data_IF_956638144911
#
_entry.id   IF_956638144911
#
_cell.length_a   1.000
_cell.length_b   1.000
_cell.length_c   1.000
_cell.angle_alpha   90.00
_cell.angle_beta   90.00
_cell.angle_gamma   90.00
#
_symmetry.space_group_name_H-M   'P 1'
#
loop_
_entity.id
_entity.type
_entity.pdbx_description
1 polymer ?
#
# COMPACT_ATOMS: atom_id res chain seq x y z
N UNK A 1 -16.63 33.02 12.84
CA UNK A 1 -15.19 33.86 12.10
C UNK A 1 -15.08 33.64 10.92
N UNK A 2 -16.38 33.43 10.20
CA UNK A 2 -16.57 33.46 8.91
C UNK A 2 -18.34 34.42 8.95
N UNK A 3 -18.74 34.47 9.68
CA UNK A 3 -19.91 35.34 10.15
C UNK A 3 -19.98 36.79 9.36
N UNK A 4 -18.56 37.10 9.28
CA UNK A 4 -17.62 38.25 8.10
C UNK A 4 -17.72 38.66 6.86
N UNK A 5 -18.21 37.73 6.45
CA UNK A 5 -17.60 37.28 4.76
C UNK A 5 -19.20 37.90 4.44
N UNK A 6 -19.15 38.57 3.44
CA UNK A 6 -20.68 39.24 2.59
C UNK A 6 -21.49 38.04 2.12
N UNK A 7 -22.80 37.88 2.52
CA UNK A 7 -23.73 36.84 2.18
C UNK A 7 -23.47 36.86 0.93
N UNK A 8 -23.38 37.74 0.21
CA UNK A 8 -23.70 37.39 -1.12
C UNK A 8 -22.86 36.24 -1.81
N UNK A 9 -21.19 36.39 -1.45
CA UNK A 9 -20.30 35.54 -1.49
C UNK A 9 -20.68 34.01 -0.91
N UNK A 10 -21.75 33.86 -0.37
CA UNK A 10 -21.84 32.62 -0.05
C UNK A 10 -22.76 31.91 -0.85
N UNK A 11 -23.68 32.59 -1.09
CA UNK A 11 -24.90 32.24 -2.15
C UNK A 11 -24.73 32.53 -3.72
N UNK A 12 -24.10 33.46 -4.16
CA UNK A 12 -23.94 33.53 -5.58
C UNK A 12 -22.87 34.04 -5.63
N UNK A 13 -22.30 33.00 -6.97
CA UNK A 13 -21.37 32.89 -7.74
C UNK A 13 -20.77 31.82 -8.08
N UNK A 14 -19.71 31.53 -8.60
CA UNK A 14 -18.38 30.33 -8.58
C UNK A 14 -17.57 30.46 -7.94
N UNK A 15 -17.28 31.05 -7.02
CA UNK A 15 -16.60 31.56 -5.79
C UNK A 15 -17.31 30.47 -4.59
N UNK A 16 -18.71 30.52 -4.56
CA UNK A 16 -20.29 29.88 -3.30
C UNK A 16 -19.19 28.51 -3.74
N UNK A 17 -19.03 27.74 -4.73
CA UNK A 17 -18.60 25.99 -5.19
C UNK A 17 -17.17 25.72 -4.13
N UNK A 18 -16.39 26.89 -4.11
CA UNK A 18 -15.12 26.27 -3.77
C UNK A 18 -15.03 26.81 -2.16
N UNK A 19 -16.15 27.43 -1.67
CA UNK A 19 -16.21 28.03 0.03
C UNK A 19 -17.00 26.93 0.05
N UNK A 20 -18.00 26.04 -0.43
CA UNK A 20 -19.06 24.85 -0.07
C UNK A 20 -17.86 23.73 0.01
N UNK A 21 -17.36 23.74 -1.07
CA UNK A 21 -16.42 22.39 -0.85
C UNK A 21 -15.41 22.45 0.17
N UNK A 22 -14.63 23.46 0.45
CA UNK A 22 -13.71 23.71 1.00
C UNK A 22 -14.46 23.46 3.05
N UNK A 23 -15.46 23.90 2.82
CA UNK A 23 -16.48 23.96 3.94
C UNK A 23 -17.10 22.18 4.92
N UNK A 24 -17.44 21.89 3.68
CA UNK A 24 -17.31 20.66 3.73
C UNK A 24 -15.83 19.19 3.80
N UNK A 25 -14.97 19.41 3.24
CA UNK A 25 -13.81 19.28 3.34
C UNK A 25 -13.37 19.62 5.33
N UNK A 26 -13.11 20.01 5.24
CA UNK A 26 -13.28 20.97 7.14
C UNK A 26 -13.65 19.84 7.81
N UNK A 27 -15.16 20.09 7.58
CA UNK A 27 -16.00 19.10 8.50
C UNK A 27 -15.75 17.66 8.82
N UNK A 28 -15.41 17.34 7.26
CA UNK A 28 -14.87 15.49 7.21
C UNK A 28 -13.53 15.52 8.13
N UNK A 29 -13.20 16.57 8.49
CA UNK A 29 -11.16 16.51 8.83
C UNK A 29 -11.76 16.71 10.43
N UNK A 30 -12.52 17.42 10.70
CA UNK A 30 -13.05 17.98 12.31
C UNK A 30 -13.37 16.45 13.04
N UNK A 31 -14.29 15.14 12.33
CA UNK A 31 -14.46 14.31 12.73
C UNK A 31 -13.63 13.43 12.85
N UNK A 32 -13.24 13.27 13.81
CA UNK A 32 -11.75 12.09 13.85
C UNK A 32 -12.23 10.41 13.39
N UNK A 33 -13.23 10.24 13.76
CA UNK A 33 -13.76 8.75 13.09
C UNK A 33 -13.76 8.77 11.59
N UNK A 34 -13.97 10.08 10.83
CA UNK A 34 -14.56 10.21 9.55
C UNK A 34 -12.71 10.06 9.20
N UNK A 35 -12.02 10.69 9.15
CA UNK A 35 -10.32 10.67 9.67
C UNK A 35 -9.64 9.08 9.54
N UNK A 36 -9.83 8.25 10.78
CA UNK A 36 -9.58 6.93 10.99
C UNK A 36 -10.48 6.41 9.93
N UNK A 37 -11.58 6.67 9.18
CA UNK A 37 -12.12 5.48 8.10
C UNK A 37 -11.43 5.86 6.79
N UNK A 38 -11.23 7.46 6.68
CA UNK A 38 -10.06 7.63 5.27
C UNK A 38 -8.77 7.34 5.30
N UNK A 39 -8.05 7.04 7.00
CA UNK A 39 -6.54 6.56 7.42
C UNK A 39 -7.36 4.76 6.94
N UNK A 40 -8.43 4.31 7.07
CA UNK A 40 -8.45 2.94 6.96
C UNK A 40 -8.53 2.74 5.67
N UNK A 41 -9.13 3.80 4.90
CA UNK A 41 -8.89 3.57 3.44
C UNK A 41 -7.60 4.11 2.87
N UNK A 42 -7.21 4.89 3.43
CA UNK A 42 -5.40 4.79 3.01
C UNK A 42 -4.63 3.79 3.43
N UNK A 43 -5.31 2.97 4.42
CA UNK A 43 -4.31 1.50 4.68
C UNK A 43 -4.85 0.98 3.15
N UNK A 44 -6.10 1.43 2.59
CA UNK A 44 -6.39 0.77 1.31
C UNK A 44 -6.04 1.13 0.29
N UNK A 45 -5.45 2.64 0.10
CA UNK A 45 -5.11 2.98 -0.98
C UNK A 45 -3.66 3.55 -1.18
N UNK A 46 -2.90 3.51 0.01
CA UNK A 46 -1.60 3.08 0.32
C UNK A 46 -1.05 1.52 -0.62
N UNK A 47 -2.58 0.94 -0.67
CA UNK A 47 -2.54 -0.26 -1.56
C UNK A 47 -2.91 0.60 -2.84
N UNK A 48 -2.98 1.32 -3.67
CA UNK A 48 -3.43 1.88 -5.12
C UNK A 48 -2.74 3.32 -5.27
N UNK A 49 -1.68 3.70 -4.85
CA UNK A 49 -1.47 5.06 -5.67
C UNK A 49 -1.69 5.15 -7.16
N UNK A 50 -2.23 5.85 -7.39
CA UNK A 50 -2.62 5.44 -9.34
C UNK A 50 -3.66 7.21 -9.13
N UNK A 51 -3.52 8.39 -8.40
CA UNK A 51 -4.51 9.50 -9.05
C UNK A 51 -3.19 9.74 -9.93
N UNK A 52 -4.23 10.22 -11.58
CA UNK A 52 -3.99 10.87 -12.61
C UNK A 52 -5.63 11.05 -13.15
N UNK A 53 -6.20 12.18 -13.05
CA UNK A 53 -6.59 12.50 -14.12
C UNK A 53 -8.26 12.42 -14.73
N UNK A 54 -8.78 13.41 -14.13
CA UNK A 54 -9.85 13.97 -14.97
C UNK A 54 -10.67 13.68 -16.02
N UNK A 55 -11.83 12.73 -16.11
CA UNK A 55 -12.99 13.42 -17.13
C UNK A 55 -13.90 11.86 -16.80
N UNK A 56 -15.19 12.74 -17.37
CA UNK A 56 -16.16 12.78 -17.21
C UNK A 56 -16.51 11.21 -17.95
N UNK A 57 -17.42 10.14 -17.60
CA UNK A 57 -17.73 9.11 -18.48
C UNK A 57 -17.43 7.32 -18.41
N UNK A 58 -17.90 6.63 -17.82
CA UNK A 58 -17.92 5.12 -18.11
C UNK A 58 -16.92 4.53 -17.78
N UNK A 59 -16.37 3.99 -16.08
CA UNK A 59 -15.77 2.71 -16.34
C UNK A 59 -16.02 2.42 -14.82
N UNK A 60 -16.65 1.34 -15.07
CA UNK A 60 -16.39 0.17 -13.88
C UNK A 60 -14.93 0.15 -13.54
N UNK A 61 -14.43 0.14 -12.91
CA UNK A 61 -13.18 -0.85 -12.59
C UNK A 61 -13.44 -1.88 -12.28
N UNK A 62 -12.81 -2.68 -13.22
CA UNK A 62 -13.36 -4.37 -13.54
C UNK A 62 -12.34 -4.92 -12.50
N UNK A 63 -12.69 -4.77 -11.00
CA UNK A 63 -12.65 -5.55 -9.37
C UNK A 63 -12.34 -7.31 -9.66
N UNK A 64 -11.67 -7.62 -10.53
CA UNK A 64 -12.24 -9.21 -11.00
C UNK A 64 -10.59 -9.65 -11.25
N UNK A 65 -9.38 -9.01 -10.95
CA UNK A 65 -8.02 -8.80 -11.62
C UNK A 65 -6.71 -9.77 -10.36
N UNK A 66 -7.76 -9.69 -9.01
CA UNK A 66 -7.01 -9.96 -7.70
C UNK A 66 -5.50 -10.95 -7.38
N UNK A 67 -5.43 -12.06 -8.52
CA UNK A 67 -5.02 -12.77 -7.96
C UNK A 67 -3.57 -12.74 -8.50
N UNK A 68 -3.02 -11.73 -8.89
CA UNK A 68 -1.63 -11.54 -9.85
C UNK A 68 -0.71 -10.65 -9.53
N UNK A 69 -0.89 -9.94 -8.46
CA UNK A 69 -0.05 -9.19 -7.13
C UNK A 69 0.39 -9.39 -5.95
N UNK A 70 2.02 -9.19 -5.72
CA UNK A 70 2.54 -9.60 -4.67
C UNK A 70 2.96 -8.34 -4.10
N UNK A 71 2.80 -7.94 -3.04
CA UNK A 71 3.34 -6.79 -2.02
C UNK A 71 4.33 -7.28 -1.00
N UNK A 72 5.34 -6.25 -1.37
CA UNK A 72 6.78 -6.37 -0.48
C UNK A 72 6.89 -5.43 -0.15
N UNK A 73 7.54 -5.33 1.36
CA UNK A 73 7.76 -4.27 2.37
C UNK A 73 9.27 -4.34 2.02
N UNK A 74 9.90 -2.96 1.28
CA UNK A 74 11.25 -2.25 1.26
C UNK A 74 11.84 -1.57 2.28
N UNK A 75 12.52 -1.61 2.89
CA UNK A 75 13.19 -0.55 3.98
C UNK A 75 14.09 0.27 3.18
N UNK A 76 13.94 1.86 3.21
CA UNK A 76 14.37 2.73 2.67
C UNK A 76 15.81 3.25 3.67
N UNK A 77 16.75 2.89 3.60
CA UNK A 77 17.86 3.11 4.27
C UNK A 77 18.49 4.43 4.69
N UNK A 78 17.79 5.23 3.68
CA UNK A 78 18.20 7.00 3.56
C UNK A 78 17.00 7.53 4.77
N UNK A 79 15.78 7.44 4.65
CA UNK A 79 14.48 7.58 5.36
C UNK A 79 14.63 7.10 6.70
N UNK A 80 15.20 5.71 6.99
CA UNK A 80 14.77 4.85 7.87
C UNK A 80 13.30 4.04 8.06
N UNK A 81 12.87 4.37 6.81
CA UNK A 81 11.11 3.87 6.86
C UNK A 81 11.19 2.85 6.04
N UNK A 82 9.83 2.38 5.88
CA UNK A 82 9.38 0.97 5.45
C UNK A 82 8.45 1.30 4.35
N UNK A 83 8.95 0.83 3.12
CA UNK A 83 8.05 1.59 2.17
C UNK A 83 7.15 -0.11 1.27
N UNK A 84 5.70 0.11 0.99
CA UNK A 84 5.19 -1.22 0.44
C UNK A 84 5.38 -1.10 -1.13
N UNK A 85 5.37 -1.87 -1.73
CA UNK A 85 5.81 -1.92 -3.34
C UNK A 85 4.46 -2.70 -3.65
N UNK A 86 4.27 -3.04 -4.45
CA UNK A 86 3.38 -4.18 -5.55
C UNK A 86 3.98 -4.17 -6.92
N UNK A 87 4.26 -5.92 -7.20
CA UNK A 87 4.76 -6.20 -7.85
C UNK A 87 3.97 -7.04 -8.46
N UNK A 88 3.87 -7.70 -10.19
CA UNK A 88 2.97 -8.61 -10.54
C UNK A 88 3.45 -9.84 -10.28
N UNK A 89 2.58 -10.27 -10.11
CA UNK A 89 2.82 -11.80 -9.63
C UNK A 89 2.25 -13.08 -10.27
N UNK A 90 2.70 -12.83 -11.44
CA UNK A 90 2.80 -13.81 -12.80
C UNK A 90 3.24 -14.94 -12.07
N UNK A 91 2.64 -16.10 -12.81
CA UNK A 91 2.79 -17.71 -11.99
C UNK A 91 4.47 -18.35 -12.54
N UNK A 92 4.80 -17.45 -13.31
CA UNK A 92 6.35 -17.47 -13.79
C UNK A 92 7.60 -16.67 -12.80
N UNK A 93 7.01 -15.83 -12.27
CA UNK A 93 7.70 -15.27 -11.07
C UNK A 93 8.33 -16.19 -9.79
N UNK A 94 9.86 -16.36 -10.10
CA UNK A 94 10.51 -16.35 -9.09
C UNK A 94 10.98 -15.68 -8.28
N UNK A 95 11.17 -16.20 -6.87
CA UNK A 95 11.47 -14.55 -5.34
C UNK A 95 13.03 -14.56 -6.68
N UNK A 96 13.75 -15.10 -6.92
CA UNK A 96 14.87 -14.69 -7.55
C UNK A 96 14.73 -13.87 -8.74
N UNK A 97 13.81 -13.96 -9.61
CA UNK A 97 13.29 -12.55 -10.16
C UNK A 97 12.97 -11.60 -9.66
N UNK A 98 11.83 -11.39 -8.86
CA UNK A 98 11.32 -10.79 -8.49
C UNK A 98 12.57 -10.19 -7.63
N UNK A 99 13.48 -10.57 -6.81
CA UNK A 99 14.15 -10.20 -6.17
C UNK A 99 15.51 -9.23 -6.94
N UNK A 100 15.68 -9.27 -8.26
CA UNK A 100 16.08 -8.90 -9.63
C UNK A 100 15.66 -7.34 -9.94
N UNK A 101 14.04 -7.85 -9.91
CA UNK A 101 13.32 -6.76 -10.51
C UNK A 101 12.79 -5.47 -9.34
N UNK A 102 13.00 -6.06 -8.15
CA UNK A 102 13.26 -5.35 -7.14
C UNK A 102 14.45 -4.13 -6.85
N UNK A 103 15.33 -5.12 -7.04
CA UNK A 103 17.40 -4.44 -6.78
C UNK A 103 17.10 -3.18 -8.03
N UNK A 104 16.59 -3.73 -8.92
CA UNK A 104 16.94 -2.85 -10.70
C UNK A 104 15.91 -1.60 -9.92
N UNK A 105 14.95 -2.14 -9.51
CA UNK A 105 13.79 -0.54 -9.79
C UNK A 105 13.92 0.18 -8.62
N UNK A 106 15.07 -0.16 -7.84
CA UNK A 106 15.19 0.93 -6.23
C UNK A 106 16.78 1.18 -6.36
N UNK A 107 17.88 0.73 -7.12
CA UNK A 107 18.86 1.08 -8.16
C UNK A 107 19.73 0.72 -6.72
N UNK A 108 19.92 -0.17 -6.42
CA UNK A 108 20.60 -1.56 -5.28
C UNK A 108 21.71 -2.13 -5.52
N UNK A 109 22.69 -1.42 -5.48
CA UNK A 109 24.34 -1.67 -5.86
C UNK A 109 24.54 -3.14 -5.17
N UNK A 110 24.36 -4.07 -4.31
CA UNK A 110 24.29 -5.38 -4.34
C UNK A 110 23.62 -6.19 -4.11
N UNK A 111 22.81 -6.82 -5.43
CA UNK A 111 21.63 -7.72 -5.00
C UNK A 111 21.88 -8.83 -4.25
N UNK A 112 22.94 -9.34 -4.37
CA UNK A 112 23.52 -10.84 -3.44
C UNK A 112 23.86 -10.33 -2.13
N UNK A 113 23.83 -8.92 -1.63
CA UNK A 113 23.60 -9.10 -0.20
C UNK A 113 22.70 -8.62 0.15
N UNK A 114 21.37 -9.51 -0.76
CA UNK A 114 19.56 -8.94 -0.27
C UNK A 114 19.11 -10.57 -0.27
N UNK A 115 17.40 -10.34 0.02
CA UNK A 115 16.91 -11.46 0.07
C UNK A 115 15.58 -11.28 0.39
N UNK A 116 14.62 -12.16 0.02
CA UNK A 116 13.51 -12.04 -0.05
C UNK A 116 12.54 -12.79 1.17
N UNK A 117 12.33 -12.07 1.83
CA UNK A 117 11.90 -12.86 3.21
C UNK A 117 10.83 -12.90 3.21
N UNK A 118 9.97 -14.11 4.08
CA UNK A 118 8.42 -14.32 3.94
C UNK A 118 8.17 -14.37 5.59
N UNK A 119 7.32 -13.04 6.17
CA UNK A 119 6.85 -13.11 7.53
C UNK A 119 5.78 -14.10 7.76
N UNK A 120 5.37 -14.49 8.55
CA UNK A 120 4.27 -15.08 9.32
C UNK A 120 4.13 -15.55 10.76
N UNK A 121 3.23 -14.86 11.23
CA UNK A 121 3.26 -15.59 12.77
C UNK A 121 4.22 -14.86 13.70
N UNK A 122 5.30 -14.08 12.88
CA UNK A 122 6.64 -13.44 13.70
C UNK A 122 7.60 -13.91 13.42
N UNK A 123 7.77 -15.18 12.40
CA UNK A 123 8.43 -15.66 11.96
C UNK A 123 9.31 -15.18 10.48
N UNK A 124 10.49 -14.88 10.21
CA UNK A 124 11.08 -14.59 8.86
C UNK A 124 11.42 -15.81 8.71
N UNK A 125 11.17 -16.48 7.36
CA UNK A 125 11.84 -17.26 6.50
C UNK A 125 12.38 -16.44 5.32
N UNK A 126 13.69 -17.21 4.57
CA UNK A 126 14.20 -16.49 3.79
C UNK A 126 13.76 -17.49 2.72
N UNK A 127 12.98 -16.91 1.34
CA UNK A 127 12.58 -17.60 0.50
C UNK A 127 13.63 -18.14 -0.31
N UNK A 128 13.45 -19.32 -1.04
CA UNK A 128 14.69 -19.59 -1.71
C UNK A 128 14.91 -19.04 -3.09
N UNK A 129 15.61 -19.26 -4.25
CA UNK A 129 15.51 -18.41 -5.40
C UNK A 129 14.71 -19.18 -6.73
N UNK A 130 14.43 -20.24 -6.12
CA UNK A 130 13.53 -21.44 -7.00
C UNK A 130 11.97 -21.04 -6.36
N UNK A 131 11.71 -20.78 -5.31
CA UNK A 131 10.42 -20.67 -4.42
C UNK A 131 9.42 -19.66 -5.55
N UNK A 132 7.89 -19.91 -6.03
CA UNK A 132 7.23 -18.72 -6.17
C UNK A 132 6.13 -18.31 -4.94
N UNK A 133 6.30 -16.83 -5.22
CA UNK A 133 6.03 -16.09 -4.16
C UNK A 133 4.34 -15.73 -4.30
N UNK A 134 4.20 -16.32 -5.48
CA UNK A 134 2.31 -16.21 -5.99
C UNK A 134 1.85 -17.74 -5.62
N UNK A 135 2.45 -18.92 -5.51
CA UNK A 135 1.89 -19.98 -5.19
C UNK A 135 2.17 -20.01 -3.34
N UNK A 136 3.52 -19.62 -2.82
CA UNK A 136 3.50 -19.13 -1.36
C UNK A 136 2.02 -18.22 -0.54
N UNK A 137 2.11 -17.14 -1.39
CA UNK A 137 0.95 -16.18 -1.16
C UNK A 137 -0.65 -17.01 -0.83
N UNK A 138 -0.47 -17.68 -2.68
CA UNK A 138 -1.92 -18.36 -2.10
C UNK A 138 -2.26 -19.52 -1.37
N UNK A 139 -1.04 -20.42 -0.31
CA UNK A 139 -0.82 -21.10 -0.11
C UNK A 139 -1.56 -20.57 1.62
N UNK A 140 -0.52 -19.27 1.96
CA UNK A 140 -0.84 -18.81 3.25
C UNK A 140 -2.42 -18.06 3.03
N UNK A 141 -2.85 -17.42 1.67
CA UNK A 141 -4.08 -17.15 1.85
C UNK A 141 -5.45 -17.87 2.19
N UNK A 142 -5.12 -19.54 1.71
CA UNK A 142 -5.77 -21.06 2.33
C UNK A 142 -5.84 -21.17 3.53
N UNK A 143 -4.73 -20.81 4.02
CA UNK A 143 -4.45 -21.32 5.73
C UNK A 143 -4.84 -20.20 6.83
N UNK A 144 -5.65 -18.69 5.99
CA UNK A 144 -5.65 -17.72 6.87
C UNK A 144 -4.50 -17.39 7.50
N UNK A 145 -3.28 -17.41 7.33
CA UNK A 145 -2.57 -16.89 8.01
C UNK A 145 -2.09 -15.59 7.48
N UNK A 146 -1.97 -14.79 8.52
CA UNK A 146 -1.43 -13.47 8.28
C UNK A 146 0.35 -13.05 7.60
N UNK A 147 0.44 -12.70 6.27
CA UNK A 147 1.71 -12.93 6.00
C UNK A 147 2.12 -11.49 5.10
N UNK A 148 3.61 -11.59 5.13
CA UNK A 148 4.02 -9.95 4.73
C UNK A 148 5.77 -10.36 3.78
N UNK A 149 5.77 -10.05 2.82
CA UNK A 149 6.89 -10.24 2.09
C UNK A 149 7.85 -8.92 2.22
N UNK A 150 9.05 -9.21 2.63
CA UNK A 150 9.67 -7.91 2.76
C UNK A 150 11.18 -8.23 2.31
N UNK A 151 11.75 -7.29 1.28
CA UNK A 151 12.72 -7.38 0.41
C UNK A 151 14.38 -6.93 1.72
N UNK A 152 15.12 -7.38 2.29
CA UNK A 152 16.40 -7.08 3.20
C UNK A 152 17.63 -7.53 3.13
N UNK A 153 18.61 -6.80 3.42
CA UNK A 153 19.83 -7.21 3.62
C UNK A 153 20.09 -8.57 4.28
N UNK A 154 20.59 -9.44 4.29
CA UNK A 154 21.02 -10.43 4.88
C UNK A 154 21.19 -10.17 6.41
N UNK A 155 21.91 -9.51 6.74
CA UNK A 155 22.63 -8.79 7.87
C UNK A 155 21.51 -7.64 8.91
N UNK A 156 20.92 -7.44 8.05
CA UNK A 156 19.57 -5.99 8.29
C UNK A 156 18.70 -6.92 9.36
N UNK A 157 18.71 -6.57 10.92
CA UNK A 157 17.67 -6.51 11.81
C UNK A 157 16.43 -5.42 11.94
N UNK A 158 15.25 -5.84 10.96
CA UNK A 158 14.30 -5.01 10.82
C UNK A 158 13.34 -5.42 11.67
N UNK A 159 12.91 -4.76 12.93
CA UNK A 159 11.73 -4.55 13.82
C UNK A 159 10.64 -4.26 12.50
N UNK A 160 9.91 -5.32 12.30
CA UNK A 160 8.55 -5.14 11.50
C UNK A 160 7.71 -4.69 12.08
N UNK A 161 6.58 -3.92 11.57
CA UNK A 161 5.42 -3.37 12.66
C UNK A 161 4.15 -4.63 12.14
N UNK A 162 4.00 -5.21 13.91
CA UNK A 162 2.66 -6.00 14.05
C UNK A 162 1.59 -5.43 13.08
N UNK A 163 1.46 -4.18 12.34
CA UNK A 163 0.42 -3.45 12.33
C UNK A 163 -0.06 -4.47 10.50
N UNK A 164 1.16 -4.27 9.99
CA UNK A 164 1.58 -4.79 8.82
C UNK A 164 1.39 -6.55 8.97
N UNK A 165 1.34 -6.93 9.77
CA UNK A 165 1.51 -8.58 9.41
C UNK A 165 -0.33 -8.42 10.43
N UNK A 166 -0.67 -8.03 11.03
CA UNK A 166 -2.18 -8.25 11.22
C UNK A 166 -3.43 -8.57 10.34
N UNK A 167 -3.58 -8.10 8.38
CA UNK A 167 -4.46 -7.37 8.32
C UNK A 167 -5.44 -9.32 7.38
N UNK A 168 -4.92 -10.09 8.12
CA UNK A 168 -6.38 -10.80 7.73
C UNK A 168 -7.14 -11.77 8.68
N UNK A 169 -7.61 -11.01 9.95
CA UNK A 169 -8.29 -11.80 11.12
C UNK A 169 -9.16 -10.87 11.15
N UNK A 170 -10.16 -10.70 10.18
CA UNK A 170 -11.76 -10.38 10.55
C UNK A 170 -12.71 -11.24 10.17
N UNK A 171 -13.04 -12.39 10.99
CA UNK A 171 -14.15 -12.94 10.51
C UNK A 171 -15.36 -12.44 10.88
#
# INVERSE_FOLDING_TARGET
MWELLPKQLLTTGDSSYYLIALFSAVDVLKNTESIRKLASVENCAQQNQGCCSSSAGSASPILSGSDAFIRVAIPDELDGSIRYHTFPGAAQMTAAKLCRVVAHQFGITNPEDHGLYLLVDGFETCLLSNECPDAIRHQLQQARKAFLFAYKRHDAKIAWPKAAISSTSRG
#
